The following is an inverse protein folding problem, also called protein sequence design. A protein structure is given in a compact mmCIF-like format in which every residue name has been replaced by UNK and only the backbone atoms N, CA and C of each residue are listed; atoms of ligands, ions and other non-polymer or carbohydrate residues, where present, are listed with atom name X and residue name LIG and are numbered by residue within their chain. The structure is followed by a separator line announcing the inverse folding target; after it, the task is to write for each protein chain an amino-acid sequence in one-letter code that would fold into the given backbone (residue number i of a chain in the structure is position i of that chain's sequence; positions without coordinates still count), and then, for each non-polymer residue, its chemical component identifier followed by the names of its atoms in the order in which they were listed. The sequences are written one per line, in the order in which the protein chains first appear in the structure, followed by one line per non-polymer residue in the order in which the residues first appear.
data_IF_088907586920
#
_entry.id   IF_088907586920
#
_cell.length_a   1.000
_cell.length_b   1.000
_cell.length_c   1.000
_cell.angle_alpha   90.00
_cell.angle_beta   90.00
_cell.angle_gamma   90.00
#
_symmetry.space_group_name_H-M   'P 1'
#
loop_
_entity.id
_entity.type
_entity.pdbx_description
1 polymer ?
#
# COMPACT_ATOMS: atom_id res chain seq x y z
N UNK A 1 9.04 -14.19 -5.52
CA UNK A 1 8.60 -12.82 -5.50
C UNK A 1 7.66 -13.02 -6.49
N UNK A 2 7.39 -13.80 -7.59
CA UNK A 2 6.62 -14.07 -8.72
C UNK A 2 5.03 -14.28 -8.24
N UNK A 3 4.69 -15.65 -6.70
CA UNK A 3 3.85 -16.01 -6.23
C UNK A 3 2.87 -14.15 -5.60
N UNK A 4 3.87 -13.52 -4.78
CA UNK A 4 3.09 -12.39 -4.53
C UNK A 4 2.67 -11.84 -5.51
N UNK A 5 3.61 -11.36 -6.00
CA UNK A 5 2.78 -10.58 -7.38
C UNK A 5 1.99 -10.60 -8.16
N UNK A 6 1.67 -12.43 -8.80
CA UNK A 6 0.88 -12.76 -9.19
C UNK A 6 -0.43 -12.30 -8.47
N UNK A 7 -0.84 -13.15 -6.83
CA UNK A 7 -1.79 -13.04 -6.18
C UNK A 7 -1.99 -11.38 -6.20
N UNK A 8 -1.30 -9.89 -6.48
CA UNK A 8 -1.84 -8.53 -6.60
C UNK A 8 -2.25 -8.55 -7.65
N UNK A 9 -1.68 -8.68 -8.75
CA UNK A 9 -2.01 -8.92 -10.32
C UNK A 9 -3.65 -9.21 -10.28
N UNK A 10 -4.23 -10.93 -9.56
CA UNK A 10 -5.49 -11.14 -9.33
C UNK A 10 -6.27 -10.31 -8.36
N UNK A 11 -5.74 -9.79 -7.25
CA UNK A 11 -6.59 -8.65 -6.92
C UNK A 11 -7.13 -7.20 -7.52
N UNK A 12 -5.91 -7.25 -8.22
CA UNK A 12 -6.79 -5.75 -8.88
C UNK A 12 -7.31 -6.07 -10.09
N UNK A 13 -7.49 -6.91 -10.97
CA UNK A 13 -8.23 -7.63 -11.59
C UNK A 13 -9.83 -7.72 -10.94
N UNK A 14 -9.93 -8.04 -9.93
CA UNK A 14 -11.03 -8.50 -8.92
C UNK A 14 -11.44 -7.34 -8.22
N UNK A 15 -11.01 -6.74 -7.60
CA UNK A 15 -11.49 -4.99 -7.52
C UNK A 15 -12.01 -4.31 -8.67
N UNK A 16 -11.43 -4.40 -9.55
CA UNK A 16 -11.76 -3.66 -11.04
C UNK A 16 -13.11 -4.15 -11.43
N UNK A 17 -12.99 -5.60 -11.76
CA UNK A 17 -14.91 -6.01 -12.33
C UNK A 17 -15.67 -5.61 -10.87
N UNK A 18 -15.28 -5.81 -10.13
CA UNK A 18 -16.38 -5.70 -8.45
C UNK A 18 -16.49 -3.79 -8.79
N UNK A 19 -15.75 -3.12 -8.92
CA UNK A 19 -16.44 -1.75 -9.13
C UNK A 19 -16.70 -1.78 -10.44
N UNK A 20 -16.61 -2.21 -11.93
CA UNK A 20 -17.22 -1.93 -12.66
C UNK A 20 -18.65 -2.62 -12.77
N UNK A 21 -19.06 -3.54 -12.13
CA UNK A 21 -19.84 -3.95 -11.51
C UNK A 21 -21.11 -3.18 -10.68
N UNK A 22 -20.57 -2.33 -10.09
CA UNK A 22 -21.18 -1.41 -8.80
C UNK A 22 -21.11 -2.55 -7.54
N UNK A 23 -20.33 -3.60 -7.49
CA UNK A 23 -20.84 -4.48 -6.62
C UNK A 23 -20.06 -3.73 -5.06
N UNK A 24 -19.14 -2.67 -5.17
CA UNK A 24 -18.66 -2.14 -4.09
C UNK A 24 -19.48 -0.88 -3.74
N UNK A 25 -20.89 -0.64 -4.06
CA UNK A 25 -21.43 0.64 -4.09
C UNK A 25 -21.76 0.83 -2.43
N UNK A 26 -21.91 -0.04 -1.89
CA UNK A 26 -22.03 -0.17 -0.05
C UNK A 26 -20.50 -0.25 0.90
N UNK A 27 -19.56 -0.49 0.14
CA UNK A 27 -18.34 -0.90 0.50
C UNK A 27 -17.04 -0.38 0.12
N UNK A 28 -17.25 -0.06 -1.13
CA UNK A 28 -15.44 0.60 -1.94
C UNK A 28 -15.06 1.34 -1.59
N UNK A 29 -13.89 0.69 -0.56
CA UNK A 29 -12.41 1.54 -0.19
C UNK A 29 -12.81 3.18 -1.28
N UNK A 30 -12.12 4.09 -0.53
CA UNK A 30 -12.90 5.24 -1.24
C UNK A 30 -10.82 5.29 -2.12
N UNK A 31 -9.61 4.54 -2.10
CA UNK A 31 -8.73 4.34 -2.52
C UNK A 31 -9.00 3.70 -3.80
N UNK A 32 -9.83 2.32 -3.92
CA UNK A 32 -9.77 1.75 -5.52
C UNK A 32 -10.90 2.59 -6.10
N UNK A 33 -11.87 3.18 -5.80
CA UNK A 33 -12.39 4.14 -6.78
C UNK A 33 -11.72 5.17 -7.35
N UNK A 34 -10.94 5.90 -7.06
CA UNK A 34 -9.61 6.76 -7.35
C UNK A 34 -8.49 6.30 -7.82
N UNK A 35 -8.49 4.98 -7.35
CA UNK A 35 -7.33 4.31 -8.84
C UNK A 35 -7.79 3.66 -9.53
N UNK A 36 -8.77 3.36 -9.86
CA UNK A 36 -9.60 3.34 -10.96
C UNK A 36 -10.46 4.38 -11.94
N UNK A 37 -10.30 5.00 -11.28
CA UNK A 37 -10.95 6.55 -11.92
C UNK A 37 -10.28 7.49 -12.35
N UNK A 38 -9.01 6.90 -12.37
CA UNK A 38 -7.57 7.56 -13.18
C UNK A 38 -6.21 6.08 -13.88
N UNK A 39 -7.07 4.95 -13.43
CA UNK A 39 -5.93 4.10 -14.32
C UNK A 39 -6.82 2.93 -14.61
N UNK A 40 -6.85 2.12 -15.56
CA UNK A 40 -6.97 0.35 -15.93
C UNK A 40 -5.81 -0.47 -14.98
N UNK A 41 -6.67 -1.67 -15.03
CA UNK A 41 -5.49 -2.85 -14.63
C UNK A 41 -4.29 -2.98 -15.36
N UNK A 42 -4.50 -2.85 -16.62
CA UNK A 42 -3.12 -3.03 -17.43
C UNK A 42 -2.21 -1.71 -17.15
N UNK A 43 -2.45 -0.79 -16.79
CA UNK A 43 -1.70 0.41 -16.49
C UNK A 43 -1.10 0.18 -15.02
N UNK A 44 -1.65 -0.07 -14.11
CA UNK A 44 -1.51 -0.94 -12.81
C UNK A 44 -0.11 -1.72 -12.82
N UNK A 45 -0.76 -2.72 -13.40
CA UNK A 45 -0.05 -4.32 -13.48
C UNK A 45 1.64 -3.52 -14.14
N UNK A 46 1.67 -2.62 -15.16
CA UNK A 46 2.84 -2.35 -15.70
C UNK A 46 3.93 -1.61 -14.55
N UNK A 47 2.95 -0.73 -13.60
CA UNK A 47 3.85 -0.28 -12.68
C UNK A 47 4.68 -1.47 -11.39
N UNK A 48 3.78 -2.63 -11.41
CA UNK A 48 4.16 -3.37 -10.68
C UNK A 48 5.17 -4.46 -10.72
N UNK A 49 6.13 -4.02 -11.75
CA UNK A 49 7.40 -5.17 -12.10
C UNK A 49 8.50 -3.49 -11.89
N UNK A 50 8.27 -2.71 -11.82
CA UNK A 50 9.59 -1.42 -11.02
C UNK A 50 9.94 -2.00 -9.76
N UNK A 51 11.41 -1.75 -9.72
CA UNK A 51 12.06 -2.28 -8.50
C UNK A 51 11.84 -1.61 -7.12
N UNK A 52 10.77 -0.48 -7.04
CA UNK A 52 10.54 0.09 -5.91
C UNK A 52 9.18 0.41 -6.30
N UNK A 53 8.55 0.00 -4.71
CA UNK A 53 6.90 0.08 -4.32
C UNK A 53 6.82 1.45 -4.13
N UNK A 54 5.89 2.21 -4.81
CA UNK A 54 5.28 3.18 -4.25
C UNK A 54 3.89 3.18 -3.50
N UNK A 55 3.58 4.37 -2.90
CA UNK A 55 2.72 4.32 -2.24
C UNK A 55 1.11 3.35 -2.32
N UNK A 56 0.62 3.61 -3.31
CA UNK A 56 -0.47 2.55 -3.93
C UNK A 56 -0.22 1.07 -4.80
N UNK A 57 1.27 0.81 -4.67
CA UNK A 57 1.50 -0.42 -5.02
C UNK A 57 2.10 -1.21 -3.51
N UNK A 58 2.26 -0.12 -2.37
CA UNK A 58 2.44 -0.84 -1.19
C UNK A 58 0.83 -1.24 -0.74
N UNK A 59 -0.45 -0.41 -1.02
CA UNK A 59 -1.61 -0.72 -0.54
C UNK A 59 -1.99 -1.44 -1.18
N UNK A 60 -1.89 -1.87 -2.30
CA UNK A 60 -2.56 -3.19 -3.16
C UNK A 60 -1.90 -4.18 -2.75
N UNK A 61 -0.37 -4.41 -2.13
CA UNK A 61 0.27 -5.92 -1.57
C UNK A 61 -0.37 -5.70 -0.17
N UNK A 62 -0.48 -4.79 0.69
CA UNK A 62 -1.18 -4.67 1.77
C UNK A 62 -2.04 -5.52 2.35
N UNK A 63 -3.66 -4.98 1.42
CA UNK A 63 -4.42 -5.44 0.98
C UNK A 63 -4.86 -6.87 0.43
N UNK A 64 -3.96 -7.26 -0.42
CA UNK A 64 -3.80 -8.40 -1.15
C UNK A 64 -3.19 -9.96 -0.05
N UNK A 65 -2.62 -9.17 0.99
CA UNK A 65 -2.04 -10.26 1.90
C UNK A 65 -2.92 -9.64 3.43
N UNK A 66 -3.72 -9.11 3.69
CA UNK A 66 -4.42 -9.31 4.56
C UNK A 66 -3.51 -8.75 6.27
N UNK A 67 -2.56 -7.70 5.31
CA UNK A 67 -1.55 -7.04 6.58
C UNK A 67 -1.43 -5.84 6.45
N UNK A 68 -0.74 -5.21 7.63
CA UNK A 68 -0.69 -3.62 7.74
C UNK A 68 0.67 -3.89 7.53
N UNK A 69 1.26 -2.67 6.79
CA UNK A 69 2.73 -2.69 6.57
C UNK A 69 3.23 -1.20 7.78
N UNK A 70 4.22 -0.84 8.74
CA UNK A 70 4.49 -0.17 9.47
C UNK A 70 5.82 0.25 8.96
N UNK A 71 5.87 1.16 8.72
CA UNK A 71 7.46 2.01 8.06
C UNK A 71 8.01 3.25 9.64
N UNK A 72 9.06 3.02 9.81
CA UNK A 72 9.46 3.44 10.89
C UNK A 72 10.97 4.36 10.07
N UNK A 73 10.90 5.32 9.65
CA UNK A 73 11.61 6.51 9.00
C UNK A 73 13.00 6.43 10.02
N UNK A 74 14.20 6.11 9.74
CA UNK A 74 15.39 5.81 10.11
C UNK A 74 16.36 6.92 9.31
N UNK A 75 15.78 7.38 8.56
CA UNK A 75 16.66 8.62 7.97
C UNK A 75 17.16 9.49 8.70
N UNK A 76 18.61 9.47 8.97
CA UNK A 76 19.27 10.61 9.55
C UNK A 76 19.26 12.23 9.34
N UNK A 77 17.97 12.52 9.24
CA UNK A 77 18.12 14.59 8.74
C UNK A 77 17.86 14.96 10.63
N UNK A 78 19.06 15.10 10.88
CA UNK A 78 18.82 16.02 11.85
C UNK A 78 17.29 16.03 12.93
N UNK A 79 17.18 14.43 13.47
CA UNK A 79 16.52 14.64 14.50
C UNK A 79 17.19 15.50 15.61
N UNK A 80 16.58 16.96 15.98
CA UNK A 80 16.81 17.96 17.18
C UNK A 80 16.39 16.68 18.58
N UNK A 81 17.76 16.89 19.00
CA UNK A 81 17.59 15.93 20.27
C UNK A 81 16.13 15.86 21.15
N UNK A 82 15.32 17.03 20.82
CA UNK A 82 13.50 17.21 21.45
C UNK A 82 12.70 16.28 20.57
N UNK A 83 12.99 15.83 19.43
CA UNK A 83 11.98 14.29 18.64
C UNK A 83 12.50 13.13 18.98
N UNK A 84 12.17 12.62 19.52
CA UNK A 84 12.17 11.44 20.50
C UNK A 84 11.74 10.00 19.59
N UNK A 85 10.90 10.64 18.82
CA UNK A 85 9.61 9.72 18.19
C UNK A 85 10.40 9.69 16.35
N UNK A 86 10.83 8.53 16.20
CA UNK A 86 10.93 8.58 14.93
C UNK A 86 9.66 8.39 13.72
N UNK A 87 9.82 9.06 12.78
CA UNK A 87 8.66 8.91 11.75
C UNK A 87 8.10 7.80 11.26
N UNK A 88 6.50 7.78 11.46
CA UNK A 88 6.20 6.87 11.50
C UNK A 88 5.27 6.80 10.20
N UNK A 89 4.80 6.09 9.41
CA UNK A 89 3.95 5.57 8.00
C UNK A 89 3.27 3.87 8.40
N UNK A 90 1.68 4.25 8.16
CA UNK A 90 1.24 3.14 8.63
C UNK A 90 0.21 2.68 6.86
N UNK A 91 0.69 1.73 6.38
CA UNK A 91 -0.20 1.19 5.62
C UNK A 91 -1.27 0.00 5.37
N UNK A 92 -2.07 -0.24 4.88
CA UNK A 92 -2.93 1.23 4.29
C UNK A 92 -3.29 1.99 5.67
N UNK A 93 -3.78 3.56 5.64
CA UNK A 93 -3.61 4.26 6.84
C UNK A 93 -5.43 4.21 7.21
N UNK A 94 -6.12 3.36 6.75
CA UNK A 94 -7.43 3.59 7.21
C UNK A 94 -7.61 3.18 8.36
N UNK A 95 -8.32 3.24 8.81
CA UNK A 95 -9.17 3.11 10.30
C UNK A 95 -9.98 1.89 10.74
N UNK A 96 -10.75 1.47 9.83
CA UNK A 96 -11.81 0.44 9.54
C UNK A 96 -11.52 -0.85 10.44
N UNK A 97 -12.28 -1.36 11.36
CA UNK A 97 -12.47 -2.06 11.85
C UNK A 97 -11.16 -3.59 11.45
N UNK A 98 -11.78 -3.97 10.25
CA UNK A 98 -10.98 -5.12 9.21
C UNK A 98 -9.98 -4.52 9.40
N UNK A 99 -9.82 -3.41 8.68
CA UNK A 99 -8.24 -3.22 8.33
C UNK A 99 -7.59 -2.93 9.49
N UNK A 100 -7.62 -2.41 10.65
CA UNK A 100 -6.83 -2.82 11.83
C UNK A 100 -7.05 -3.98 13.01
N UNK A 101 -7.57 -4.35 12.21
CA UNK A 101 -7.83 -6.30 12.93
C UNK A 101 -6.42 -6.92 12.01
N UNK A 102 -6.04 -6.45 10.91
CA UNK A 102 -4.93 -7.39 10.18
C UNK A 102 -3.95 -7.22 11.06
N UNK A 103 -2.55 -8.48 10.97
CA UNK A 103 -1.56 -8.68 11.50
C UNK A 103 -0.82 -7.72 10.80
N UNK A 104 0.40 -6.82 11.69
CA UNK A 104 1.31 -5.74 11.85
C UNK A 104 2.56 -5.82 11.29
N UNK A 105 3.45 -5.80 9.93
CA UNK A 105 4.73 -5.95 9.90
C UNK A 105 5.31 -4.71 9.62
N UNK A 106 6.01 -4.63 10.61
CA UNK A 106 7.06 -3.35 10.89
C UNK A 106 8.52 -3.61 10.28
N UNK A 107 8.64 -2.50 9.48
CA UNK A 107 10.35 -2.42 8.60
C UNK A 107 10.76 -1.06 9.33
N UNK A 108 11.86 -1.12 9.05
CA UNK A 108 12.99 0.30 8.87
C UNK A 108 13.13 0.55 7.71
N UNK A 109 12.85 1.78 7.44
CA UNK A 109 13.15 2.37 6.44
C UNK A 109 14.86 3.21 6.31
N UNK A 110 15.33 3.09 5.54
CA UNK A 110 16.75 4.03 5.69
C UNK A 110 16.79 4.23 3.89
N UNK A 111 16.70 5.99 3.65
CA UNK A 111 16.84 6.27 2.64
C UNK A 111 18.39 6.37 2.72
N UNK A 112 18.97 5.88 1.57
CA UNK A 112 20.27 6.12 1.18
C UNK A 112 20.27 8.07 0.59
N UNK A 113 20.94 8.70 1.40
CA UNK A 113 21.74 10.00 1.24
C UNK A 113 22.37 10.15 0.09
N UNK A 114 22.25 10.75 -1.08
CA UNK A 114 22.95 10.32 -2.07
C UNK A 114 24.89 11.03 -1.61
N UNK A 115 25.28 10.47 -1.63
CA UNK A 115 27.13 10.72 -1.79
C UNK A 115 26.72 11.88 -3.07
#
# INVERSE_FOLDING_TARGET
MEAVQLLVLLWIVHCFEKTEAGQWLQHCPIFYAELFGNSNPRQIIQNLYKTELNNIQMILLTDTLRIRVELLDCSCSDLDAEQSKLPQCLVPQHTEREITSRPILTFLKFNQVPE
#
